data_IF_003136043452
#
_entry.id   IF_003136043452
#
_cell.length_a   1.000
_cell.length_b   1.000
_cell.length_c   1.000
_cell.angle_alpha   90.00
_cell.angle_beta   90.00
_cell.angle_gamma   90.00
#
_symmetry.space_group_name_H-M   'P 1'
#
loop_
_entity.id
_entity.type
_entity.pdbx_description
1 polymer ?
#
# COMPACT_ATOMS: atom_id res chain seq x y z
N UNK A 1 -43.52 35.20 2.21
CA UNK A 1 -43.36 34.13 3.38
C UNK A 1 -41.64 33.74 3.51
N UNK A 2 -40.76 33.90 3.87
CA UNK A 2 -39.38 33.39 3.75
C UNK A 2 -39.19 31.88 4.22
N UNK A 3 -38.89 30.88 3.54
CA UNK A 3 -38.28 30.07 3.40
C UNK A 3 -36.58 29.71 3.68
N UNK A 4 -36.85 29.29 4.53
CA UNK A 4 -35.31 29.07 5.37
C UNK A 4 -34.95 27.85 4.57
N UNK A 5 -33.91 27.31 3.93
CA UNK A 5 -33.68 25.73 3.64
C UNK A 5 -32.41 25.64 4.37
N UNK A 6 -32.38 24.21 5.53
CA UNK A 6 -31.04 24.04 5.46
C UNK A 6 -30.12 23.57 5.32
N UNK A 7 -28.80 24.07 5.17
CA UNK A 7 -27.62 23.87 4.47
C UNK A 7 -26.91 22.77 5.08
N UNK A 8 -27.72 21.58 4.77
CA UNK A 8 -26.76 20.35 5.53
C UNK A 8 -25.08 20.12 4.92
N UNK A 9 -24.28 20.78 6.10
CA UNK A 9 -23.07 20.81 5.80
C UNK A 9 -22.56 19.23 5.55
N UNK A 10 -22.39 18.55 4.98
CA UNK A 10 -21.80 16.59 4.84
C UNK A 10 -20.08 17.24 5.35
N UNK A 11 -19.41 17.29 5.91
CA UNK A 11 -18.54 16.78 6.52
C UNK A 11 -17.34 15.85 6.01
N UNK A 12 -17.08 15.64 4.69
CA UNK A 12 -16.33 14.68 4.30
C UNK A 12 -15.08 14.87 4.96
N UNK A 13 -14.80 14.10 5.95
CA UNK A 13 -13.34 14.12 6.26
C UNK A 13 -12.32 13.07 5.61
N UNK A 14 -11.60 13.52 4.59
CA UNK A 14 -10.84 13.11 3.37
C UNK A 14 -9.56 12.80 4.78
N UNK A 15 -9.78 11.56 5.28
CA UNK A 15 -8.52 10.48 5.84
C UNK A 15 -7.28 10.61 4.92
N UNK A 16 -6.25 11.06 4.98
CA UNK A 16 -5.40 10.82 3.97
C UNK A 16 -4.80 9.56 4.40
N UNK A 17 -5.20 8.23 3.74
CA UNK A 17 -5.14 7.21 3.86
C UNK A 17 -3.67 6.80 4.16
N UNK A 18 -2.75 7.04 5.23
CA UNK A 18 -1.45 6.68 4.96
C UNK A 18 -0.41 5.18 4.70
N UNK A 19 -0.53 5.15 3.07
CA UNK A 19 0.37 3.84 3.07
C UNK A 19 1.12 3.03 4.19
N UNK A 20 0.58 1.87 4.12
CA UNK A 20 1.20 1.00 5.36
C UNK A 20 2.75 0.88 5.18
N UNK A 21 3.98 0.07 5.64
CA UNK A 21 4.79 -0.11 6.16
C UNK A 21 4.73 -1.91 5.85
N UNK A 22 5.80 -1.95 5.75
CA UNK A 22 6.31 -3.43 5.74
C UNK A 22 7.62 -3.46 6.69
N UNK A 23 7.67 -3.77 7.79
CA UNK A 23 8.63 -3.75 8.53
C UNK A 23 8.42 -5.55 9.37
N UNK A 24 10.02 -5.77 9.22
CA UNK A 24 10.03 -7.52 9.59
C UNK A 24 8.99 -8.26 9.14
N UNK A 25 8.50 -7.99 7.76
CA UNK A 25 7.37 -9.25 7.62
C UNK A 25 6.26 -9.13 7.71
N UNK A 26 5.60 -7.85 8.42
CA UNK A 26 4.40 -7.74 9.58
C UNK A 26 4.24 -6.31 8.43
N UNK A 27 3.08 -6.41 7.32
CA UNK A 27 2.66 -5.13 6.92
C UNK A 27 1.13 -4.29 7.65
N UNK A 28 1.61 -3.72 8.27
CA UNK A 28 0.90 -2.44 8.57
C UNK A 28 -0.13 -1.59 7.67
N UNK A 29 -1.43 -1.59 7.84
CA UNK A 29 -2.89 -1.06 6.94
C UNK A 29 -3.43 -0.21 7.94
N UNK A 30 -3.85 0.89 7.15
CA UNK A 30 -5.22 2.07 7.75
C UNK A 30 -6.31 1.84 8.04
N UNK A 31 -6.51 0.65 7.36
CA UNK A 31 -7.94 0.08 7.37
C UNK A 31 -8.81 -0.18 8.28
N UNK A 32 -8.38 -0.07 9.87
CA UNK A 32 -9.48 -0.61 11.00
C UNK A 32 -9.37 -1.61 11.11
N UNK A 33 -9.93 -1.86 12.61
CA UNK A 33 -9.62 -3.33 12.90
C UNK A 33 -10.43 -4.46 12.29
N UNK A 34 -10.05 -5.59 12.26
CA UNK A 34 -11.20 -6.18 11.55
C UNK A 34 -12.13 -6.51 12.28
N UNK A 35 -13.21 -6.66 11.84
CA UNK A 35 -14.57 -6.77 12.00
C UNK A 35 -15.03 -8.23 12.91
N UNK A 36 -15.49 -7.75 14.06
CA UNK A 36 -15.81 -9.28 15.09
C UNK A 36 -16.30 -10.03 14.36
N UNK A 37 -16.41 -11.22 14.65
CA UNK A 37 -17.21 -12.28 13.80
C UNK A 37 -18.14 -12.36 14.79
N UNK A 38 -19.42 -12.68 14.08
CA UNK A 38 -20.98 -13.13 14.48
C UNK A 38 -21.39 -14.11 13.69
N UNK A 39 -22.14 -14.93 15.12
CA UNK A 39 -22.73 -16.41 14.86
C UNK A 39 -24.43 -15.87 14.72
N UNK A 40 -24.85 -17.19 13.80
CA UNK A 40 -26.77 -16.76 13.91
C UNK A 40 -27.29 -18.05 15.42
N UNK A 41 -28.31 -17.33 15.79
CA UNK A 41 -28.51 -17.72 17.22
C UNK A 41 -29.80 -18.84 16.71
N UNK A 42 -29.46 -20.38 17.08
CA UNK A 42 -29.85 -21.38 16.19
C UNK A 42 -30.98 -21.69 17.69
N UNK A 43 -31.29 -21.02 18.49
CA UNK A 43 -32.14 -21.35 19.73
C UNK A 43 -33.94 -21.46 19.29
N UNK A 44 -33.95 -20.50 18.69
CA UNK A 44 -35.29 -20.25 18.40
C UNK A 44 -35.65 -19.44 17.19
N UNK A 45 -36.50 -19.36 16.63
CA UNK A 45 -37.19 -18.13 15.68
C UNK A 45 -36.72 -16.92 15.68
N UNK A 46 -37.52 -16.39 17.08
CA UNK A 46 -37.00 -15.10 17.31
C UNK A 46 -35.28 -14.70 17.68
N UNK A 47 -35.00 -15.61 18.22
CA UNK A 47 -32.88 -15.28 18.01
C UNK A 47 -32.68 -15.65 16.83
N UNK A 48 -33.13 -16.19 15.98
CA UNK A 48 -32.36 -16.51 14.78
C UNK A 48 -32.84 -15.32 14.05
N UNK A 49 -33.70 -14.88 13.53
CA UNK A 49 -34.63 -13.74 13.62
C UNK A 49 -33.49 -12.34 13.87
N UNK A 50 -33.33 -12.24 14.84
CA UNK A 50 -32.49 -11.20 15.38
C UNK A 50 -31.23 -11.17 15.01
N UNK A 51 -30.25 -12.58 15.05
CA UNK A 51 -29.12 -12.43 14.47
C UNK A 51 -28.93 -12.05 13.27
N UNK A 52 -29.96 -12.49 12.59
CA UNK A 52 -29.95 -12.01 11.18
C UNK A 52 -29.20 -10.60 10.74
N UNK A 53 -30.02 -9.52 11.45
CA UNK A 53 -29.22 -8.28 11.29
C UNK A 53 -28.31 -8.49 11.45
N UNK A 54 -27.32 -8.90 12.68
CA UNK A 54 -25.66 -8.90 13.05
C UNK A 54 -25.15 -9.55 12.21
N UNK A 55 -25.31 -10.44 11.51
CA UNK A 55 -24.73 -10.97 10.28
C UNK A 55 -24.76 -10.27 9.14
N UNK A 56 -25.95 -9.63 8.66
CA UNK A 56 -25.74 -8.96 7.76
C UNK A 56 -24.85 -7.66 7.71
N UNK A 57 -24.74 -7.00 8.81
CA UNK A 57 -23.98 -5.54 9.29
C UNK A 57 -22.97 -6.54 9.61
N UNK A 58 -22.30 -7.60 9.83
CA UNK A 58 -20.68 -7.96 9.93
C UNK A 58 -20.58 -8.29 8.28
N UNK A 59 -21.33 -8.46 7.66
CA UNK A 59 -21.12 -8.91 6.08
C UNK A 59 -20.66 -7.91 5.33
N UNK A 60 -21.31 -6.70 5.42
CA UNK A 60 -21.03 -5.07 5.22
C UNK A 60 -19.95 -4.84 5.68
N UNK A 61 -19.67 -4.44 6.54
CA UNK A 61 -18.28 -4.65 7.65
C UNK A 61 -17.09 -4.89 7.00
N UNK A 62 -17.56 -6.32 6.50
CA UNK A 62 -16.26 -7.48 6.35
C UNK A 62 -16.07 -7.05 5.22
N UNK A 63 -16.64 -6.80 3.62
CA UNK A 63 -16.80 -6.10 2.74
C UNK A 63 -15.89 -4.96 2.63
N UNK A 64 -16.70 -3.99 3.02
CA UNK A 64 -15.50 -2.92 3.15
C UNK A 64 -14.11 -2.71 3.65
N UNK A 65 -13.90 -3.34 4.58
CA UNK A 65 -12.64 -3.79 5.07
C UNK A 65 -11.67 -4.74 4.17
N UNK A 66 -11.98 -5.58 3.57
CA UNK A 66 -11.49 -6.45 2.64
C UNK A 66 -11.07 -5.15 1.14
N UNK A 67 -12.03 -4.73 0.94
CA UNK A 67 -12.01 -3.88 -0.14
C UNK A 67 -10.82 -2.50 -0.23
N UNK A 68 -10.77 -2.07 1.10
CA UNK A 68 -9.64 -1.51 1.73
C UNK A 68 -8.27 -1.86 1.71
N UNK A 69 -8.60 -3.00 2.35
CA UNK A 69 -6.92 -3.54 2.63
C UNK A 69 -6.49 -4.17 1.06
N UNK A 70 -7.65 -4.44 -0.07
CA UNK A 70 -7.00 -4.65 -1.63
C UNK A 70 -6.65 -3.49 -1.57
N UNK A 71 -6.68 -2.13 -1.83
CA UNK A 71 -6.51 -0.60 -1.92
C UNK A 71 -5.40 -0.46 -1.96
N UNK A 72 -5.19 -0.29 -0.44
CA UNK A 72 -3.75 0.04 0.50
C UNK A 72 -2.64 -1.26 0.04
N UNK A 73 -2.85 -2.68 0.11
CA UNK A 73 -2.11 -2.91 -0.41
C UNK A 73 -1.40 -3.27 -1.92
N UNK A 74 -2.72 -3.11 -2.17
CA UNK A 74 -2.16 -2.78 -4.15
C UNK A 74 -0.96 -1.21 -3.83
N UNK A 75 -1.48 -0.52 -3.65
CA UNK A 75 -0.85 0.69 -3.42
C UNK A 75 0.48 0.73 -3.37
N UNK A 76 0.79 0.12 -1.98
CA UNK A 76 1.89 0.04 -1.22
C UNK A 76 2.74 -1.32 -2.12
N UNK A 77 2.39 -2.20 -2.65
CA UNK A 77 2.87 -2.51 -3.74
C UNK A 77 3.48 -1.92 -5.01
N UNK A 78 2.92 -1.21 -5.19
CA UNK A 78 3.25 -0.66 -6.85
C UNK A 78 4.33 0.41 -5.85
N UNK A 79 4.50 1.59 -4.59
CA UNK A 79 4.89 2.09 -4.59
C UNK A 79 6.44 1.64 -4.24
N UNK A 80 6.30 0.52 -3.42
CA UNK A 80 7.58 -0.20 -2.86
C UNK A 80 8.56 -0.88 -4.15
N UNK A 81 7.58 -1.63 -4.93
CA UNK A 81 8.26 -1.92 -6.59
C UNK A 81 8.82 -0.68 -6.69
N UNK A 82 8.42 0.32 -7.24
CA UNK A 82 8.98 1.61 -7.96
C UNK A 82 9.87 1.90 -7.00
N UNK A 83 9.65 1.99 -6.22
CA UNK A 83 11.27 2.33 -4.82
C UNK A 83 12.25 1.64 -5.41
N UNK A 84 12.07 0.52 -5.24
CA UNK A 84 13.27 -0.99 -5.03
C UNK A 84 13.78 -0.54 -6.70
N UNK A 85 12.64 -0.55 -7.55
CA UNK A 85 13.43 -0.55 -8.97
C UNK A 85 14.30 0.69 -8.84
N UNK A 86 13.77 1.75 -8.96
CA UNK A 86 14.63 3.32 -9.01
C UNK A 86 15.76 2.82 -8.24
N UNK A 87 15.91 2.70 -7.16
CA UNK A 87 17.19 2.39 -6.34
C UNK A 87 18.29 1.33 -6.87
N UNK A 88 18.46 -0.02 -7.47
CA UNK A 88 18.46 -0.65 -7.99
C UNK A 88 19.16 0.19 -9.29
N UNK A 89 18.40 0.50 -10.10
CA UNK A 89 18.37 0.97 -11.22
C UNK A 89 19.66 2.23 -11.32
N UNK A 90 19.59 2.80 -10.22
CA UNK A 90 20.39 4.02 -9.69
C UNK A 90 22.05 3.42 -9.94
N UNK A 91 21.88 2.47 -8.49
CA UNK A 91 23.11 1.74 -8.32
C UNK A 91 23.59 1.26 -9.74
N UNK A 92 22.72 0.45 -10.45
CA UNK A 92 23.21 -0.23 -11.69
C UNK A 92 23.99 1.10 -12.97
N UNK A 93 23.40 2.40 -12.56
CA UNK A 93 24.09 2.90 -13.26
C UNK A 93 25.23 3.74 -12.68
N UNK A 94 25.32 4.29 -11.74
CA UNK A 94 26.73 4.52 -10.96
C UNK A 94 27.49 3.34 -11.15
N UNK A 95 27.46 2.28 -11.10
CA UNK A 95 28.41 1.33 -11.70
C UNK A 95 29.01 1.45 -12.87
N UNK A 96 28.33 1.52 -13.75
CA UNK A 96 28.07 1.66 -15.65
C UNK A 96 29.44 3.21 -15.54
N UNK A 97 28.63 4.07 -14.96
CA UNK A 97 29.76 5.10 -15.61
C UNK A 97 31.25 5.19 -15.09
N UNK A 98 30.66 4.65 -13.72
CA UNK A 98 32.24 4.41 -13.11
C UNK A 98 33.04 2.92 -13.91
N UNK A 99 32.76 2.01 -14.04
CA UNK A 99 33.59 0.98 -15.11
C UNK A 99 33.44 1.60 -16.17
N UNK A 100 33.09 2.32 -16.80
CA UNK A 100 33.45 3.17 -18.17
C UNK A 100 34.61 4.44 -18.44
N UNK A 101 34.72 4.57 -17.10
CA UNK A 101 35.75 5.86 -16.48
C UNK A 101 37.03 5.08 -16.21
N UNK A 102 37.03 3.84 -15.31
CA UNK A 102 37.95 3.16 -15.19
C UNK A 102 38.97 2.32 -16.48
N UNK A 103 37.48 2.25 -17.59
CA UNK A 103 38.05 1.35 -18.82
C UNK A 103 38.90 2.27 -19.77
N UNK A 104 38.14 3.56 -19.63
CA UNK A 104 38.65 5.02 -20.18
C UNK A 104 40.15 5.17 -19.72
N UNK A 105 40.27 4.98 -18.60
CA UNK A 105 41.62 5.42 -17.83
C UNK A 105 42.96 4.46 -18.12
N UNK A 106 42.45 2.96 -18.06
CA UNK A 106 43.31 1.46 -18.06
C UNK A 106 43.89 1.48 -19.89
N UNK A 107 42.57 2.38 -20.65
CA UNK A 107 43.58 2.38 -22.23
C UNK A 107 43.93 3.78 -21.93
N UNK A 108 43.86 4.46 -21.48
CA UNK A 108 45.00 5.93 -21.79
C UNK A 108 46.17 5.57 -20.65
N UNK A 109 46.23 4.54 -19.49
CA UNK A 109 47.64 4.22 -19.35
C UNK A 109 48.28 2.93 -20.24
N UNK A 110 47.58 2.08 -21.27
CA UNK A 110 47.84 1.03 -21.48
C UNK A 110 48.76 2.11 -23.10
N UNK A 111 48.43 2.94 -23.38
CA UNK A 111 48.91 3.66 -24.67
C UNK A 111 50.46 4.75 -23.93
N UNK A 112 50.16 4.89 -22.70
CA UNK A 112 51.21 5.52 -22.36
C UNK A 112 52.71 4.61 -21.45
N UNK A 113 52.41 3.37 -21.16
CA UNK A 113 53.16 2.66 -20.52
C UNK A 113 52.98 1.20 -20.99
N UNK A 114 52.60 0.92 -21.83
CA UNK A 114 52.42 -0.50 -22.61
C UNK A 114 52.92 -0.91 -23.55
N UNK A 115 53.46 -0.03 -24.46
CA UNK A 115 55.18 -0.02 -25.40
C UNK A 115 56.51 -0.85 -25.14
N UNK A 116 56.34 -1.33 -23.67
CA UNK A 116 57.73 -2.04 -23.48
C UNK A 116 57.31 -3.22 -23.09
N UNK A 117 56.68 -4.38 -23.56
CA UNK A 117 56.94 -5.75 -23.77
C UNK A 117 56.32 -5.92 -25.07
#
# INVERSE_FOLDING_TARGET
>A
MKSLLPILLTLSATLPAHAGKVDNGVWSHACGPRPATVNLELKNADAFNKSVGAVNGYRQAQRAWLDCLQKEGNADIQATSQLISQYINGEAQAAREINDRIAADAKAADARFGEGK
#
